data_IF_154756944288
#
_entry.id   IF_154756944288
#
_cell.length_a   1.000
_cell.length_b   1.000
_cell.length_c   1.000
_cell.angle_alpha   90.00
_cell.angle_beta   90.00
_cell.angle_gamma   90.00
#
_symmetry.space_group_name_H-M   'P 1'
#
loop_
_entity.id
_entity.type
_entity.pdbx_description
1 polymer ?
#
# COMPACT_ATOMS: atom_id res chain seq x y z
N UNK A 1 0.68 -39.45 -9.48
CA UNK A 1 0.89 -38.07 -9.16
C UNK A 1 -0.71 -37.58 -9.75
N UNK A 2 -1.68 -37.02 -9.26
CA UNK A 2 -3.03 -36.84 -9.42
C UNK A 2 -3.20 -35.50 -10.71
N UNK A 3 -3.95 -35.45 -11.33
CA UNK A 3 -3.92 -34.25 -12.31
C UNK A 3 -4.89 -33.45 -11.78
N UNK A 4 -4.24 -32.17 -12.31
CA UNK A 4 -5.19 -31.10 -12.37
C UNK A 4 -6.64 -30.82 -13.12
N UNK A 5 -7.67 -31.08 -12.92
CA UNK A 5 -8.70 -30.39 -13.57
C UNK A 5 -8.84 -29.51 -14.15
N UNK A 6 -9.03 -28.58 -15.32
CA UNK A 6 -9.70 -27.34 -15.50
C UNK A 6 -11.00 -27.21 -15.95
N UNK A 7 -11.19 -25.88 -16.44
CA UNK A 7 -13.07 -25.97 -16.85
C UNK A 7 -13.64 -26.35 -17.96
N UNK A 8 -12.06 -26.62 -18.75
CA UNK A 8 -12.75 -27.33 -20.12
C UNK A 8 -12.42 -28.70 -20.34
N UNK A 9 -12.02 -29.29 -18.99
CA UNK A 9 -12.44 -30.51 -18.62
C UNK A 9 -13.90 -30.61 -18.11
N UNK A 10 -14.49 -30.00 -17.74
CA UNK A 10 -15.51 -29.82 -16.40
C UNK A 10 -16.50 -29.95 -17.91
N UNK A 11 -16.39 -28.77 -18.78
CA UNK A 11 -17.35 -28.73 -20.42
C UNK A 11 -17.65 -30.17 -20.59
N UNK A 12 -15.78 -30.64 -21.27
CA UNK A 12 -15.62 -31.92 -21.81
C UNK A 12 -16.66 -33.03 -21.32
N UNK A 13 -16.76 -33.30 -19.90
CA UNK A 13 -17.46 -33.85 -19.51
C UNK A 13 -19.12 -34.21 -19.08
N UNK A 14 -19.31 -33.47 -19.73
CA UNK A 14 -21.48 -33.06 -19.66
C UNK A 14 -21.69 -33.27 -18.44
N UNK A 15 -22.91 -34.07 -17.70
CA UNK A 15 -23.74 -33.90 -16.68
C UNK A 15 -22.84 -34.20 -15.81
N UNK A 16 -21.62 -35.36 -15.87
CA UNK A 16 -21.17 -36.10 -14.71
C UNK A 16 -19.40 -35.88 -14.88
N UNK A 17 -18.35 -35.37 -13.66
CA UNK A 17 -17.21 -35.45 -13.70
C UNK A 17 -16.79 -36.41 -12.47
N UNK A 18 -15.91 -37.45 -12.90
CA UNK A 18 -15.34 -38.57 -12.39
C UNK A 18 -14.08 -38.25 -11.89
N UNK A 19 -13.52 -37.36 -10.43
CA UNK A 19 -11.98 -37.47 -10.19
C UNK A 19 -11.35 -38.98 -9.73
N UNK A 20 -10.51 -38.96 -10.21
CA UNK A 20 -9.48 -40.10 -9.60
C UNK A 20 -8.95 -39.71 -8.57
N UNK A 21 -8.32 -41.22 -7.88
CA UNK A 21 -7.62 -40.56 -6.90
C UNK A 21 -6.74 -39.31 -6.43
N UNK A 22 -6.66 -39.08 -6.12
CA UNK A 22 -5.62 -37.51 -6.34
C UNK A 22 -5.70 -36.52 -7.52
N UNK A 23 -6.58 -36.18 -8.21
CA UNK A 23 -7.02 -35.62 -9.13
C UNK A 23 -7.95 -34.56 -7.80
N UNK A 24 -7.49 -32.91 -9.17
CA UNK A 24 -7.75 -31.53 -8.38
C UNK A 24 -8.30 -31.00 -9.15
N UNK A 25 -9.30 -30.29 -8.82
CA UNK A 25 -10.13 -29.29 -9.36
C UNK A 25 -9.75 -27.91 -9.52
N UNK A 26 -9.13 -27.14 -10.58
CA UNK A 26 -8.62 -25.73 -10.33
C UNK A 26 -10.30 -24.76 -9.69
N UNK A 27 -10.02 -23.94 -9.38
CA UNK A 27 -10.85 -22.90 -8.64
C UNK A 27 -11.55 -22.73 -9.66
N UNK A 28 -11.45 -22.24 -10.96
CA UNK A 28 -12.25 -21.95 -12.24
C UNK A 28 -13.12 -22.88 -12.69
N UNK A 29 -12.13 -24.32 -12.72
CA UNK A 29 -13.18 -25.12 -12.58
C UNK A 29 -14.48 -25.67 -12.15
N UNK A 30 -14.28 -25.38 -10.87
CA UNK A 30 -15.27 -25.99 -9.26
C UNK A 30 -16.49 -24.40 -10.09
N UNK A 31 -16.04 -23.38 -10.10
CA UNK A 31 -16.81 -22.75 -10.49
C UNK A 31 -17.73 -23.08 -11.57
N UNK A 32 -17.19 -23.58 -12.74
CA UNK A 32 -17.80 -23.72 -13.79
C UNK A 32 -18.50 -25.23 -13.93
N UNK A 33 -18.30 -25.76 -13.04
CA UNK A 33 -18.87 -27.21 -12.46
C UNK A 33 -20.14 -26.71 -11.90
N UNK A 34 -20.14 -25.46 -11.24
CA UNK A 34 -21.23 -25.08 -10.72
C UNK A 34 -22.32 -24.72 -11.73
N UNK A 35 -22.22 -23.68 -12.84
CA UNK A 35 -23.01 -23.27 -13.62
C UNK A 35 -23.54 -23.42 -14.56
N UNK A 36 -22.57 -25.05 -14.71
CA UNK A 36 -22.60 -26.06 -15.45
C UNK A 36 -23.83 -27.22 -15.07
N UNK A 37 -23.91 -27.09 -14.12
CA UNK A 37 -25.15 -28.00 -12.83
C UNK A 37 -23.96 -29.26 -13.02
N UNK A 38 -22.98 -29.52 -13.42
CA UNK A 38 -21.63 -30.59 -13.54
C UNK A 38 -21.95 -31.30 -12.27
N UNK A 39 -22.24 -32.37 -11.72
CA UNK A 39 -22.12 -33.26 -10.51
C UNK A 39 -20.67 -33.44 -10.45
N UNK A 40 -20.12 -33.43 -9.55
CA UNK A 40 -18.21 -33.79 -9.80
C UNK A 40 -18.67 -34.95 -8.51
N UNK A 41 -17.84 -36.09 -8.62
CA UNK A 41 -17.38 -37.37 -7.95
C UNK A 41 -16.55 -37.74 -7.67
N UNK A 42 -15.78 -38.48 -6.54
CA UNK A 42 -14.46 -38.64 -6.02
C UNK A 42 -15.01 -40.14 -6.24
N UNK A 43 -13.98 -40.96 -7.57
CA UNK A 43 -14.11 -42.59 -7.92
C UNK A 43 -13.51 -43.35 -6.15
N UNK A 44 -14.56 -44.03 -5.57
CA UNK A 44 -14.08 -44.79 -4.09
C UNK A 44 -15.55 -44.28 -2.89
N UNK A 45 -16.02 -43.45 -3.01
CA UNK A 45 -17.43 -43.08 -2.06
C UNK A 45 -18.66 -43.41 -2.65
N UNK A 46 -19.05 -45.26 -2.16
CA UNK A 46 -20.13 -45.60 -1.52
C UNK A 46 -20.65 -44.88 -1.13
N UNK A 47 -22.33 -44.85 -0.96
CA UNK A 47 -23.57 -43.46 -0.50
C UNK A 47 -23.22 -44.12 1.52
N UNK A 48 -23.05 -42.96 1.76
CA UNK A 48 -23.43 -42.72 3.31
C UNK A 48 -24.25 -41.77 2.98
N UNK A 49 -25.57 -42.02 2.99
CA UNK A 49 -27.11 -40.74 3.14
C UNK A 49 -26.98 -40.03 4.33
N UNK A 50 -26.80 -39.27 4.68
CA UNK A 50 -26.71 -37.94 5.95
C UNK A 50 -27.50 -37.37 5.81
N UNK A 51 -28.60 -37.21 6.30
CA UNK A 51 -29.89 -36.28 6.55
C UNK A 51 -29.43 -35.16 6.73
N UNK A 52 -29.72 -34.04 5.60
CA UNK A 52 -30.04 -32.43 6.54
C UNK A 52 -31.29 -32.06 7.41
N UNK A 53 -30.95 -32.10 8.22
CA UNK A 53 -31.80 -30.70 9.16
C UNK A 53 -31.78 -29.84 8.66
N UNK A 54 -33.38 -29.47 8.12
CA UNK A 54 -33.11 -28.27 7.97
C UNK A 54 -33.67 -27.27 9.03
N UNK A 55 -32.58 -25.80 9.10
CA UNK A 55 -32.89 -24.92 9.92
C UNK A 55 -34.55 -24.10 9.75
N UNK A 56 -35.17 -24.09 11.05
CA UNK A 56 -36.51 -23.71 10.70
C UNK A 56 -36.64 -21.83 10.53
N UNK A 57 -37.53 -21.82 9.48
CA UNK A 57 -37.91 -20.80 8.88
C UNK A 57 -38.64 -19.62 9.82
N UNK A 58 -38.39 -18.47 10.32
CA UNK A 58 -39.09 -17.40 11.25
C UNK A 58 -40.46 -16.75 10.77
N UNK A 59 -41.37 -16.82 11.17
CA UNK A 59 -42.45 -16.52 11.24
C UNK A 59 -42.64 -15.03 11.33
N UNK A 60 -43.15 -14.20 9.98
CA UNK A 60 -43.28 -13.10 10.42
C UNK A 60 -44.89 -13.04 11.17
N UNK A 61 -44.50 -12.10 12.37
CA UNK A 61 -46.05 -12.07 12.68
C UNK A 61 -46.46 -9.95 12.76
N UNK A 62 -47.77 -10.04 12.47
CA UNK A 62 -47.49 -8.66 12.30
C UNK A 62 -48.40 -8.02 13.68
N UNK A 63 -48.62 -6.69 13.53
CA UNK A 63 -48.86 -5.79 13.79
C UNK A 63 -49.02 -5.51 15.21
N UNK A 64 -48.33 -4.16 15.44
CA UNK A 64 -49.46 -2.88 15.85
C UNK A 64 -49.19 -1.69 15.96
N UNK A 65 -50.24 -0.92 15.98
CA UNK A 65 -49.98 0.55 15.64
C UNK A 65 -49.57 1.31 16.48
N UNK A 66 -48.26 2.61 16.13
CA UNK A 66 -48.60 3.87 16.51
C UNK A 66 -48.92 5.16 16.28
N UNK A 67 -49.80 6.09 16.75
CA UNK A 67 -50.69 7.18 16.65
C UNK A 67 -49.93 7.97 16.02
N UNK A 68 -49.80 9.53 15.27
CA UNK A 68 -49.22 10.09 14.37
C UNK A 68 -48.16 11.14 15.57
N UNK A 69 -47.29 11.21 15.35
CA UNK A 69 -46.37 12.70 15.77
C UNK A 69 -46.66 13.96 14.94
N UNK A 70 -46.84 14.95 15.42
CA UNK A 70 -46.79 16.25 14.91
C UNK A 70 -46.43 17.02 13.95
N UNK A 71 -47.06 17.74 12.77
CA UNK A 71 -45.84 18.14 11.93
C UNK A 71 -45.34 19.49 12.55
N UNK A 72 -44.23 19.67 11.43
CA UNK A 72 -43.33 20.51 11.68
C UNK A 72 -44.07 22.06 11.56
N UNK A 73 -43.62 23.63 12.27
CA UNK A 73 -44.05 24.01 11.69
C UNK A 73 -43.67 24.98 10.61
N UNK A 74 -44.43 26.04 10.26
CA UNK A 74 -43.99 26.62 8.81
C UNK A 74 -42.48 27.39 8.79
N UNK A 75 -41.76 27.18 7.46
CA UNK A 75 -40.47 27.74 7.85
C UNK A 75 -40.59 29.42 7.05
N UNK A 76 -40.14 30.42 7.70
CA UNK A 76 -40.42 32.01 6.96
C UNK A 76 -40.16 31.81 5.69
N UNK A 77 -41.16 32.41 4.41
CA UNK A 77 -40.59 32.88 2.73
C UNK A 77 -39.35 33.19 2.41
N UNK A 78 -38.29 32.78 1.45
CA UNK A 78 -37.13 33.02 1.11
C UNK A 78 -37.47 34.32 0.48
N UNK A 79 -37.14 35.44 0.70
CA UNK A 79 -37.00 36.74 -0.18
C UNK A 79 -36.51 36.58 -1.30
N UNK A 80 -37.40 36.55 -2.58
CA UNK A 80 -37.29 36.98 -3.76
C UNK A 80 -36.31 37.43 -4.36
N UNK A 81 -34.89 37.03 -4.98
CA UNK A 81 -33.91 37.55 -5.04
C UNK A 81 -34.12 38.15 -6.95
N UNK A 82 -34.28 39.18 -7.50
CA UNK A 82 -34.65 38.85 -8.87
C UNK A 82 -33.55 38.64 -9.45
N UNK A 83 -33.83 38.36 -11.17
CA UNK A 83 -33.22 37.48 -11.90
C UNK A 83 -31.45 38.17 -12.21
N UNK A 84 -30.69 36.86 -11.51
CA UNK A 84 -29.29 37.15 -12.30
C UNK A 84 -29.11 37.38 -13.76
N UNK A 85 -28.88 38.08 -14.40
CA UNK A 85 -28.50 37.87 -15.65
C UNK A 85 -27.25 36.99 -15.75
N UNK A 86 -27.54 35.76 -16.66
CA UNK A 86 -26.56 34.97 -17.08
C UNK A 86 -25.68 35.55 -18.42
N UNK A 87 -24.27 35.55 -18.48
CA UNK A 87 -24.09 35.59 -19.55
C UNK A 87 -24.36 34.49 -20.81
N UNK A 88 -24.75 35.20 -22.07
CA UNK A 88 -24.77 33.88 -23.20
C UNK A 88 -23.80 33.92 -23.36
N UNK A 89 -23.06 32.95 -22.66
CA UNK A 89 -21.67 31.65 -23.26
C UNK A 89 -22.00 30.96 -24.71
N UNK A 90 -21.97 31.43 -25.79
CA UNK A 90 -22.30 30.58 -26.84
C UNK A 90 -21.68 29.03 -26.84
N UNK A 91 -22.78 28.89 -26.08
CA UNK A 91 -22.20 27.05 -26.17
C UNK A 91 -22.24 26.44 -27.79
N UNK A 92 -21.10 25.93 -27.75
CA UNK A 92 -20.12 25.55 -29.12
C UNK A 92 -21.14 23.54 -29.12
N UNK A 93 -21.88 23.63 -29.72
CA UNK A 93 -22.31 22.42 -30.37
C UNK A 93 -21.21 20.94 -29.31
N UNK A 94 -21.52 20.57 -28.91
CA UNK A 94 -20.36 18.97 -28.38
C UNK A 94 -20.97 18.39 -29.25
N UNK A 95 -20.08 18.10 -30.46
CA UNK A 95 -20.04 17.45 -31.47
C UNK A 95 -19.36 15.88 -31.11
N UNK A 96 -20.32 14.98 -30.81
CA UNK A 96 -19.77 13.57 -30.12
C UNK A 96 -19.04 12.93 -31.63
N UNK A 97 -17.75 12.21 -31.46
CA UNK A 97 -17.47 11.92 -32.36
C UNK A 97 -18.23 10.19 -32.98
N UNK A 98 -18.54 9.96 -34.66
CA UNK A 98 -19.64 8.66 -34.97
C UNK A 98 -19.62 7.27 -33.82
N UNK A 99 -20.62 6.91 -33.10
CA UNK A 99 -20.57 5.88 -32.57
C UNK A 99 -19.24 4.66 -33.27
N UNK A 100 -18.70 4.19 -32.68
CA UNK A 100 -17.35 2.89 -32.80
C UNK A 100 -15.90 3.96 -33.84
N UNK A 101 -16.09 5.05 -33.29
CA UNK A 101 -14.57 5.75 -34.19
C UNK A 101 -13.13 5.28 -33.57
N UNK A 102 -13.86 5.55 -32.02
CA UNK A 102 -13.22 5.04 -30.44
C UNK A 102 -12.21 3.34 -30.71
N UNK A 103 -12.93 2.68 -31.36
CA UNK A 103 -12.43 1.43 -31.79
C UNK A 103 -11.73 1.26 -32.84
N UNK A 104 -11.63 1.93 -34.13
CA UNK A 104 -10.42 1.60 -35.35
C UNK A 104 -9.39 1.99 -34.69
N UNK A 105 -8.24 1.03 -34.87
CA UNK A 105 -6.99 0.93 -34.74
C UNK A 105 -6.56 1.92 -35.85
N UNK A 106 -5.95 3.07 -35.20
CA UNK A 106 -5.54 4.62 -35.86
C UNK A 106 -6.89 5.62 -35.82
N UNK A 107 -7.81 5.45 -35.21
CA UNK A 107 -8.75 6.36 -34.89
C UNK A 107 -8.46 7.39 -34.78
N UNK A 108 -7.30 7.56 -33.64
CA UNK A 108 -6.48 8.09 -33.35
C UNK A 108 -5.77 8.59 -34.37
N UNK A 109 -4.81 9.49 -35.30
CA UNK A 109 -4.14 9.58 -36.02
C UNK A 109 -2.91 9.42 -35.14
N UNK A 110 -1.70 9.67 -35.64
CA UNK A 110 -0.71 9.56 -34.45
C UNK A 110 -0.59 10.72 -33.81
N UNK A 111 -0.81 10.71 -32.22
CA UNK A 111 -1.00 11.79 -31.54
C UNK A 111 0.53 12.22 -32.03
N UNK A 112 0.46 13.55 -32.48
CA UNK A 112 1.72 14.34 -33.12
C UNK A 112 2.34 14.58 -32.14
N UNK A 113 3.62 14.14 -31.76
CA UNK A 113 4.44 14.03 -30.60
C UNK A 113 4.13 15.86 -30.94
N UNK A 114 3.90 16.04 -29.31
CA UNK A 114 3.55 17.79 -29.24
C UNK A 114 5.00 17.77 -29.31
N UNK A 115 5.61 18.69 -30.13
CA UNK A 115 6.93 18.72 -29.49
C UNK A 115 7.37 19.37 -28.73
N UNK A 116 8.51 18.04 -28.04
CA UNK A 116 8.23 17.99 -26.53
C UNK A 116 9.31 19.00 -25.94
N UNK A 117 8.44 19.92 -25.25
CA UNK A 117 8.73 20.22 -23.96
C UNK A 117 9.37 18.91 -22.71
N UNK A 118 9.89 19.06 -22.76
CA UNK A 118 10.50 17.99 -22.08
C UNK A 118 9.91 17.88 -21.01
N UNK A 119 9.10 16.93 -20.53
CA UNK A 119 8.49 16.99 -19.33
C UNK A 119 9.37 17.04 -18.47
N UNK A 120 9.66 17.82 -17.91
CA UNK A 120 10.34 18.09 -16.71
C UNK A 120 10.58 17.19 -15.08
N UNK A 121 9.06 16.82 -15.16
CA UNK A 121 8.70 15.80 -14.45
C UNK A 121 8.98 14.81 -14.07
N UNK A 122 9.62 14.34 -12.78
CA UNK A 122 10.33 12.90 -12.76
C UNK A 122 9.71 11.38 -13.09
N UNK A 123 10.10 10.25 -13.86
CA UNK A 123 9.81 9.27 -13.55
C UNK A 123 10.02 8.24 -12.11
N UNK A 124 8.60 7.78 -12.16
CA UNK A 124 8.83 6.64 -10.85
C UNK A 124 8.17 5.16 -11.26
N UNK A 125 9.48 4.61 -10.24
CA UNK A 125 9.05 3.41 -10.47
C UNK A 125 8.01 1.94 -9.24
N UNK A 126 7.54 1.25 -9.38
CA UNK A 126 6.74 0.44 -8.47
C UNK A 126 7.12 -1.26 -8.47
N UNK A 127 8.02 -1.76 -7.80
CA UNK A 127 8.36 -2.67 -8.13
C UNK A 127 7.66 -3.84 -7.23
N UNK A 128 6.75 -4.70 -7.44
CA UNK A 128 6.12 -5.79 -6.59
C UNK A 128 4.42 -5.13 -7.31
N UNK A 129 3.43 -6.16 -7.81
CA UNK A 129 2.00 -5.29 -8.40
C UNK A 129 1.00 -6.27 -7.22
N UNK A 130 1.73 -6.31 -5.81
CA UNK A 130 0.33 -6.90 -4.95
C UNK A 130 -0.25 -5.52 -4.33
N UNK A 131 -1.35 -6.08 -3.70
CA UNK A 131 -2.23 -4.58 -2.87
C UNK A 131 -1.55 -3.43 -3.04
N UNK A 132 -0.47 -3.42 -2.11
CA UNK A 132 0.57 -1.98 -1.44
C UNK A 132 1.41 -1.58 -2.98
N UNK A 133 1.42 -2.47 -3.91
CA UNK A 133 2.34 -1.84 -5.02
C UNK A 133 1.02 -0.88 -6.13
N UNK A 134 0.57 -1.96 -6.21
CA UNK A 134 -0.84 -1.35 -6.90
C UNK A 134 -1.23 0.12 -5.87
N UNK A 135 -1.75 -0.12 -5.33
CA UNK A 135 -1.88 1.55 -4.24
C UNK A 135 -0.95 2.35 -4.55
N UNK A 136 0.18 2.32 -4.51
CA UNK A 136 1.29 2.88 -4.31
C UNK A 136 1.15 3.64 -5.97
N UNK A 137 1.33 2.61 -6.83
CA UNK A 137 1.33 3.01 -8.31
C UNK A 137 0.43 4.25 -8.91
N UNK A 138 -1.23 3.59 -8.17
CA UNK A 138 -2.39 4.58 -8.51
C UNK A 138 -2.14 5.75 -7.29
N UNK A 139 -1.92 5.84 -6.52
CA UNK A 139 -1.38 7.35 -5.22
C UNK A 139 0.08 8.15 -5.68
N UNK A 140 0.55 7.65 -6.29
CA UNK A 140 1.52 8.31 -7.05
C UNK A 140 1.19 8.84 -8.44
N UNK A 141 0.69 8.30 -8.66
CA UNK A 141 -0.23 8.71 -10.64
C UNK A 141 -1.17 10.14 -9.57
N UNK A 142 -1.94 9.72 -8.78
CA UNK A 142 -2.64 10.89 -8.92
C UNK A 142 -2.25 12.26 -8.26
N UNK A 143 -1.12 11.87 -7.44
CA UNK A 143 -0.22 13.23 -7.21
C UNK A 143 0.03 13.77 -7.87
N UNK A 144 -0.13 13.75 -9.21
CA UNK A 144 0.42 14.06 -10.94
C UNK A 144 1.55 14.82 -10.99
N UNK A 145 2.85 14.63 -9.90
CA UNK A 145 4.15 14.91 -9.45
C UNK A 145 5.37 14.28 -10.95
N UNK A 146 4.69 13.34 -11.51
CA UNK A 146 5.11 12.44 -12.39
C UNK A 146 4.81 12.51 -14.08
N UNK A 147 6.13 12.48 -15.01
CA UNK A 147 6.07 12.25 -16.31
C UNK A 147 4.84 10.76 -16.16
N UNK A 148 5.28 9.50 -15.97
CA UNK A 148 5.38 8.04 -16.11
C UNK A 148 5.05 7.94 -14.26
N UNK A 149 4.66 6.70 -14.20
CA UNK A 149 5.05 5.93 -12.84
C UNK A 149 4.82 4.33 -13.85
N UNK A 150 5.90 3.78 -13.33
CA UNK A 150 6.32 1.76 -14.04
C UNK A 150 5.92 1.29 -12.78
N UNK A 151 4.66 0.69 -12.91
CA UNK A 151 4.34 -1.19 -11.99
C UNK A 151 5.22 -2.20 -12.77
N UNK A 152 6.15 -2.45 -12.22
CA UNK A 152 6.48 -3.69 -12.57
C UNK A 152 6.73 -5.22 -11.86
N UNK A 153 6.13 -6.02 -11.69
CA UNK A 153 5.92 -7.61 -11.27
C UNK A 153 5.97 -8.62 -12.15
N UNK A 154 7.12 -9.98 -11.34
CA UNK A 154 7.31 -10.72 -12.31
C UNK A 154 6.13 -12.08 -12.67
N UNK A 155 5.06 -11.26 -12.24
CA UNK A 155 3.71 -12.16 -12.86
C UNK A 155 3.36 -12.12 -14.25
N UNK A 156 3.49 -12.58 -15.38
CA UNK A 156 3.70 -12.01 -17.01
C UNK A 156 1.74 -11.06 -16.38
N UNK A 157 2.20 -10.21 -17.71
CA UNK A 157 0.67 -9.73 -17.68
C UNK A 157 -0.01 -8.58 -16.50
N UNK A 158 0.47 -9.28 -15.31
CA UNK A 158 -0.21 -8.97 -13.41
C UNK A 158 -0.15 -6.80 -13.86
N UNK A 159 0.80 -6.52 -14.04
CA UNK A 159 1.49 -5.30 -13.71
C UNK A 159 0.50 -4.64 -15.13
N UNK A 160 0.79 -4.96 -16.11
CA UNK A 160 -0.01 -4.47 -17.42
C UNK A 160 -1.54 -4.40 -17.00
N UNK A 161 -2.32 -5.70 -16.46
CA UNK A 161 -3.47 -5.42 -16.40
C UNK A 161 -3.99 -4.43 -15.50
N UNK A 162 -3.11 -4.31 -14.25
CA UNK A 162 -3.50 -3.02 -13.41
C UNK A 162 -3.47 -1.76 -13.50
N UNK A 163 -2.25 -1.67 -14.47
CA UNK A 163 -1.63 0.02 -14.84
C UNK A 163 -2.88 0.79 -16.16
N UNK A 164 -2.87 -0.27 -16.59
CA UNK A 164 -4.10 -0.23 -17.61
C UNK A 164 -5.52 0.15 -16.99
N UNK A 165 -5.69 -0.68 -16.14
CA UNK A 165 -7.30 -0.72 -15.01
C UNK A 165 -7.31 0.71 -14.80
N UNK A 166 -6.34 1.14 -13.90
CA UNK A 166 -5.97 2.56 -13.01
C UNK A 166 -5.66 3.43 -14.21
N UNK A 167 -5.10 3.76 -15.63
CA UNK A 167 -5.35 3.97 -16.70
C UNK A 167 -6.41 4.42 -17.03
N UNK A 168 -7.51 3.93 -16.93
CA UNK A 168 -9.00 3.86 -17.62
C UNK A 168 -9.55 4.52 -16.75
N UNK A 169 -9.18 4.88 -15.11
CA UNK A 169 -10.34 5.73 -14.76
C UNK A 169 -9.17 7.11 -14.31
N UNK A 170 -8.00 7.49 -14.77
CA UNK A 170 -7.54 8.63 -15.16
C UNK A 170 -8.05 9.51 -14.61
N UNK A 171 -9.22 10.00 -15.98
CA UNK A 171 -10.27 11.35 -15.90
C UNK A 171 -11.21 11.22 -15.12
N UNK A 172 -11.55 10.06 -14.44
CA UNK A 172 -12.13 9.88 -13.12
C UNK A 172 -11.53 10.79 -11.89
N UNK A 173 -10.15 10.35 -12.03
CA UNK A 173 -9.81 11.05 -10.60
C UNK A 173 -8.83 12.16 -11.16
N UNK A 174 -8.36 12.76 -12.30
CA UNK A 174 -7.92 13.73 -12.59
C UNK A 174 -6.52 14.22 -12.48
N UNK A 175 -5.88 12.95 -13.02
CA UNK A 175 -4.47 12.90 -13.24
C UNK A 175 -3.95 12.37 -14.63
N UNK A 176 -2.78 13.25 -15.28
CA UNK A 176 -2.55 13.14 -16.30
C UNK A 176 -1.21 12.29 -16.30
N UNK A 177 -0.08 11.79 -15.04
CA UNK A 177 1.20 10.73 -14.84
C UNK A 177 0.32 9.79 -15.72
N UNK A 178 1.42 9.38 -16.77
CA UNK A 178 1.22 8.03 -17.66
C UNK A 178 1.44 6.87 -16.67
N UNK A 179 0.94 5.62 -16.99
CA UNK A 179 1.06 4.64 -16.04
C UNK A 179 1.32 3.78 -17.18
N UNK A 180 2.32 2.72 -16.52
CA UNK A 180 2.65 1.59 -17.51
C UNK A 180 3.25 0.43 -16.68
N UNK A 181 2.81 -0.42 -17.06
CA UNK A 181 3.28 -2.02 -16.67
C UNK A 181 3.89 -3.18 -16.90
N UNK A 182 5.03 -3.73 -16.70
CA UNK A 182 5.53 -4.51 -17.48
C UNK A 182 6.02 -5.83 -16.22
N UNK A 183 6.52 -7.08 -17.05
CA UNK A 183 6.73 -7.85 -16.48
C UNK A 183 8.53 -7.64 -16.11
N UNK A 184 8.90 -7.08 -16.79
CA UNK A 184 10.75 -6.50 -17.20
C UNK A 184 11.01 -5.35 -16.16
N UNK A 185 12.01 -5.72 -15.75
CA UNK A 185 12.58 -4.63 -14.90
C UNK A 185 13.46 -3.09 -15.81
N UNK A 186 13.83 -3.74 -16.88
CA UNK A 186 14.20 -2.71 -17.81
C UNK A 186 12.92 -1.61 -18.21
N UNK A 187 11.87 -2.04 -17.78
CA UNK A 187 10.81 -0.89 -17.14
C UNK A 187 11.11 0.28 -16.48
N UNK A 188 11.71 0.27 -15.39
CA UNK A 188 12.26 1.09 -14.85
C UNK A 188 13.05 2.14 -15.44
N UNK A 189 13.98 1.89 -16.51
CA UNK A 189 14.57 2.78 -17.06
C UNK A 189 14.48 4.10 -17.14
N UNK A 190 15.32 5.00 -16.23
CA UNK A 190 14.97 6.59 -16.57
C UNK A 190 14.21 6.66 -15.00
N UNK A 191 13.90 5.88 -14.34
CA UNK A 191 12.98 6.30 -12.68
C UNK A 191 14.02 7.09 -11.81
N UNK A 192 14.07 8.07 -11.46
CA UNK A 192 14.19 8.78 -10.31
C UNK A 192 13.86 8.16 -8.84
N UNK A 193 12.87 7.96 -8.85
CA UNK A 193 12.04 7.28 -7.69
C UNK A 193 11.76 5.94 -7.68
N UNK A 194 12.01 4.74 -7.07
CA UNK A 194 11.54 3.41 -7.21
C UNK A 194 11.17 3.18 -5.51
N UNK A 195 9.77 2.90 -5.75
CA UNK A 195 9.53 1.85 -4.47
C UNK A 195 9.15 0.33 -4.62
N UNK A 196 9.84 -0.18 -3.11
CA UNK A 196 10.30 -1.40 -3.47
C UNK A 196 9.23 -2.07 -2.43
N UNK A 197 8.34 -2.87 -3.72
CA UNK A 197 7.38 -3.53 -2.58
C UNK A 197 7.12 -5.09 -3.05
N UNK A 198 8.03 -5.18 -3.35
CA UNK A 198 8.20 -7.12 -3.97
C UNK A 198 9.00 -7.88 -2.60
N UNK A 199 8.27 -8.90 -2.36
CA UNK A 199 8.25 -9.64 -1.09
C UNK A 199 7.04 -11.03 -1.25
N UNK A 200 7.39 -11.72 -0.08
CA UNK A 200 6.35 -12.43 0.14
C UNK A 200 5.77 -12.06 1.76
N UNK A 201 4.62 -12.07 1.65
CA UNK A 201 3.73 -11.65 3.08
C UNK A 201 3.97 -13.08 3.83
N UNK A 202 4.62 -13.02 5.65
CA UNK A 202 4.49 -14.05 6.22
C UNK A 202 3.39 -14.98 5.77
N UNK A 203 3.53 -16.53 6.11
CA UNK A 203 2.31 -17.49 6.16
C UNK A 203 2.46 -18.08 7.33
N UNK A 204 0.87 -18.71 7.44
CA UNK A 204 0.87 -19.68 8.89
C UNK A 204 1.97 -20.35 8.72
N UNK A 205 2.70 -20.34 9.99
CA UNK A 205 3.56 -21.88 9.99
C UNK A 205 5.09 -20.96 9.38
N UNK A 206 5.04 -20.01 8.89
CA UNK A 206 6.48 -19.65 8.22
C UNK A 206 7.48 -18.86 9.77
N UNK A 207 8.37 -19.28 10.04
CA UNK A 207 9.26 -18.33 11.02
C UNK A 207 9.76 -17.22 10.54
N UNK A 208 9.88 -16.44 10.78
CA UNK A 208 10.63 -15.00 10.41
C UNK A 208 12.36 -15.48 10.13
N UNK A 209 12.82 -16.27 10.15
CA UNK A 209 13.61 -16.80 9.73
C UNK A 209 13.54 -17.11 8.16
N UNK A 210 12.47 -17.77 7.39
CA UNK A 210 12.19 -18.01 6.72
C UNK A 210 11.65 -17.06 5.78
N UNK A 211 11.00 -16.60 6.34
CA UNK A 211 10.63 -14.92 5.82
C UNK A 211 11.77 -14.41 5.21
N UNK A 212 12.23 -13.89 5.92
CA UNK A 212 13.24 -13.20 5.45
C UNK A 212 14.23 -13.45 4.54
N UNK A 213 15.02 -14.97 4.58
CA UNK A 213 15.10 -15.53 3.69
C UNK A 213 14.87 -15.46 2.35
N UNK A 214 13.79 -15.61 2.01
CA UNK A 214 12.57 -15.73 0.77
C UNK A 214 13.14 -14.42 0.24
N UNK A 215 12.95 -13.60 1.07
CA UNK A 215 12.54 -11.75 1.26
C UNK A 215 14.03 -11.83 0.60
N UNK A 216 15.35 -12.11 1.26
CA UNK A 216 16.55 -11.48 1.15
C UNK A 216 16.85 -12.01 -0.69
N UNK A 217 16.40 -13.15 -1.11
CA UNK A 217 16.53 -13.81 -2.58
C UNK A 217 15.90 -12.88 -3.41
N UNK A 218 14.53 -12.57 -3.14
CA UNK A 218 13.57 -11.56 -3.92
C UNK A 218 14.25 -10.02 -4.19
N UNK A 219 14.78 -9.20 -2.74
CA UNK A 219 15.66 -7.97 -2.91
C UNK A 219 16.60 -8.34 -3.60
N UNK A 220 17.57 -9.12 -3.40
CA UNK A 220 18.75 -8.87 -4.21
C UNK A 220 18.49 -9.19 -5.56
N UNK A 221 17.66 -10.17 -6.23
CA UNK A 221 17.27 -9.94 -7.76
C UNK A 221 17.07 -8.87 -8.11
N UNK A 222 15.90 -8.38 -7.47
CA UNK A 222 14.94 -6.83 -7.37
C UNK A 222 16.29 -5.50 -7.74
N UNK A 223 17.28 -5.51 -6.78
CA UNK A 223 18.70 -4.42 -6.75
C UNK A 223 19.41 -4.77 -7.49
N UNK A 224 19.59 -5.88 -8.37
CA UNK A 224 20.66 -6.15 -9.25
C UNK A 224 20.03 -5.62 -10.57
N UNK A 225 18.37 -5.71 -11.18
CA UNK A 225 18.04 -5.00 -12.16
C UNK A 225 17.76 -3.86 -11.93
N UNK A 226 17.47 -2.99 -10.82
CA UNK A 226 17.69 -1.95 -10.36
C UNK A 226 18.76 -1.27 -10.87
N UNK A 227 19.83 -1.52 -10.28
CA UNK A 227 21.08 -1.41 -10.37
C UNK A 227 21.65 -1.13 -11.97
N UNK A 228 21.12 -2.20 -13.22
CA UNK A 228 21.47 -2.36 -14.18
C UNK A 228 20.45 -1.20 -14.93
N UNK A 229 19.20 -1.00 -14.50
CA UNK A 229 18.46 -0.17 -15.71
C UNK A 229 17.78 1.07 -15.05
N UNK A 230 18.36 1.35 -13.34
CA UNK A 230 17.71 2.56 -13.21
C UNK A 230 19.08 2.87 -11.92
N UNK A 231 20.17 3.08 -12.26
CA UNK A 231 21.39 3.02 -11.60
C UNK A 231 21.64 4.47 -10.73
N UNK A 232 20.87 5.37 -10.98
CA UNK A 232 20.69 6.64 -10.01
C UNK A 232 19.15 6.71 -9.72
N UNK A 233 18.65 6.12 -9.24
CA UNK A 233 17.04 6.32 -8.74
C UNK A 233 17.45 6.25 -7.09
N UNK A 234 16.38 7.11 -6.52
CA UNK A 234 16.61 7.17 -5.00
C UNK A 234 15.33 5.89 -4.45
N UNK A 235 15.68 4.86 -3.90
CA UNK A 235 14.80 3.58 -3.56
C UNK A 235 13.70 3.88 -2.19
N UNK A 236 12.84 3.33 -1.76
CA UNK A 236 11.97 3.43 -1.03
C UNK A 236 11.83 2.11 -0.42
N UNK A 237 12.21 1.01 0.41
CA UNK A 237 12.04 -0.23 0.81
C UNK A 237 10.50 -0.11 1.51
N UNK A 238 9.90 -1.07 1.32
CA UNK A 238 8.70 -1.32 1.96
C UNK A 238 8.50 -2.67 2.04
N UNK A 239 9.00 -3.29 1.36
CA UNK A 239 9.54 -5.01 2.05
C UNK A 239 9.65 -5.36 3.43
N UNK A 240 9.32 -6.23 3.91
CA UNK A 240 9.51 -7.11 5.61
C UNK A 240 10.18 -8.17 5.08
N UNK A 241 11.57 -8.41 6.38
CA UNK A 241 11.34 -7.13 7.36
C UNK A 241 12.02 -5.80 7.18
N UNK A 242 11.66 -5.10 7.58
CA UNK A 242 12.23 -3.05 6.71
C UNK A 242 13.47 -3.07 7.14
N UNK A 243 14.22 -2.97 7.73
CA UNK A 243 15.73 -2.95 8.49
C UNK A 243 16.26 -3.56 7.34
N UNK A 244 15.90 -5.12 7.84
CA UNK A 244 17.35 -5.51 7.11
C UNK A 244 17.16 -5.97 5.66
N UNK A 245 15.76 -5.58 4.98
CA UNK A 245 15.40 -5.32 3.63
C UNK A 245 16.16 -3.92 3.28
N UNK A 246 15.77 -3.08 3.58
CA UNK A 246 16.84 -1.82 3.48
C UNK A 246 18.13 -1.87 3.50
N UNK A 247 18.90 -2.57 4.52
CA UNK A 247 20.35 -2.59 4.77
C UNK A 247 20.67 -3.82 3.24
N UNK A 248 20.14 -4.80 3.43
CA UNK A 248 20.49 -5.60 2.00
C UNK A 248 20.60 -5.10 0.42
N UNK A 249 18.93 -3.98 0.30
CA UNK A 249 19.08 -3.15 -0.64
C UNK A 249 20.28 -1.97 -0.56
N UNK A 250 20.73 -1.35 -0.31
CA UNK A 250 21.60 -0.52 0.09
C UNK A 250 22.82 -1.72 -0.19
N UNK A 251 23.10 -2.56 -0.24
CA UNK A 251 24.77 -3.45 0.04
C UNK A 251 24.44 -4.07 -1.51
N UNK A 252 23.44 -4.51 -1.96
CA UNK A 252 23.00 -5.49 -3.42
C UNK A 252 23.22 -3.73 -4.54
N UNK A 253 22.68 -3.25 -4.37
CA UNK A 253 22.34 -1.89 -5.32
C UNK A 253 23.86 -1.30 -5.48
N UNK A 254 24.57 -1.27 -3.86
CA UNK A 254 25.95 -0.24 -3.92
C UNK A 254 25.56 1.38 -3.62
N UNK A 255 24.19 1.91 -4.02
CA UNK A 255 24.12 3.39 -4.01
C UNK A 255 24.76 3.85 -2.73
N UNK A 256 24.80 5.35 -2.67
CA UNK A 256 24.95 6.12 -1.66
C UNK A 256 23.74 5.92 -0.35
N UNK A 257 24.29 5.86 0.62
CA UNK A 257 23.54 5.67 1.54
C UNK A 257 21.95 6.39 1.80
N UNK A 258 22.44 7.67 1.72
CA UNK A 258 21.04 8.73 1.40
C UNK A 258 20.08 8.70 0.12
N UNK A 259 20.36 7.69 -0.44
CA UNK A 259 19.37 7.00 -1.54
C UNK A 259 19.01 5.97 -1.34
N UNK A 260 18.92 5.14 -0.50
CA UNK A 260 18.41 4.11 0.16
C UNK A 260 17.48 4.00 1.46
N UNK A 261 15.83 4.65 1.37
CA UNK A 261 15.47 4.52 2.66
C UNK A 261 14.51 3.26 2.81
N UNK A 262 13.95 3.12 4.14
CA UNK A 262 13.15 2.43 4.64
C UNK A 262 11.68 3.46 5.14
N UNK A 263 10.64 2.81 4.64
CA UNK A 263 9.26 3.11 4.76
C UNK A 263 8.45 2.02 5.88
N UNK A 264 8.82 3.25 7.03
CA UNK A 264 8.82 2.75 8.67
C UNK A 264 7.78 3.40 9.43
N UNK A 265 8.40 4.49 10.39
CA UNK A 265 7.82 5.13 11.27
C UNK A 265 7.43 6.11 10.48
N UNK A 266 7.34 6.41 9.46
CA UNK A 266 6.44 7.55 8.48
C UNK A 266 4.69 6.33 8.64
N UNK A 267 4.49 5.50 8.43
CA UNK A 267 3.44 4.59 8.59
C UNK A 267 3.17 4.86 10.05
N UNK A 268 3.86 4.45 11.09
CA UNK A 268 4.11 4.18 12.37
C UNK A 268 3.51 5.52 13.13
N UNK A 269 3.72 6.49 12.89
CA UNK A 269 3.48 7.97 13.00
C UNK A 269 2.04 8.21 12.81
N UNK A 270 1.43 8.03 11.61
CA UNK A 270 0.42 7.84 11.30
C UNK A 270 -0.75 6.88 11.97
N UNK A 271 -0.56 5.84 12.06
CA UNK A 271 -1.01 5.28 13.20
C UNK A 271 -1.48 5.89 14.34
N UNK A 272 -0.27 6.33 15.27
CA UNK A 272 -0.62 6.90 16.40
C UNK A 272 -1.24 7.85 15.94
N UNK A 273 -1.09 8.53 15.44
CA UNK A 273 -2.04 9.55 14.86
C UNK A 273 -3.61 10.13 14.69
N UNK A 274 -3.79 8.71 13.86
CA UNK A 274 -5.17 7.91 13.77
C UNK A 274 -5.78 7.57 15.32
N UNK A 275 -5.13 6.49 15.90
CA UNK A 275 -5.22 6.20 17.50
C UNK A 275 -5.99 7.43 17.88
N UNK A 276 -4.89 8.53 17.75
CA UNK A 276 -5.46 9.56 18.77
C UNK A 276 -6.53 9.94 18.27
N UNK A 277 -6.83 10.45 17.26
CA UNK A 277 -7.88 10.90 16.62
C UNK A 277 -8.98 9.96 16.83
N UNK A 278 -9.45 8.67 17.17
CA UNK A 278 -10.35 7.60 17.68
C UNK A 278 -10.90 8.11 18.96
N UNK A 279 -10.08 8.48 19.65
CA UNK A 279 -10.40 9.31 21.11
C UNK A 279 -11.46 10.17 21.05
N UNK A 280 -11.75 10.78 19.56
CA UNK A 280 -12.52 12.26 19.76
C UNK A 280 -12.03 13.31 20.22
N UNK A 281 -10.91 13.31 20.83
CA UNK A 281 -9.88 14.67 21.22
C UNK A 281 -9.51 15.86 20.16
N UNK A 282 -8.64 15.23 19.07
CA UNK A 282 -8.33 15.88 17.96
C UNK A 282 -8.73 14.80 16.59
N UNK A 283 -8.56 16.07 15.47
CA UNK A 283 -8.45 15.15 14.46
C UNK A 283 -7.10 14.73 14.02
N UNK A 284 -7.07 13.66 13.51
CA UNK A 284 -5.74 13.09 13.08
C UNK A 284 -4.09 13.80 12.32
N UNK A 285 -4.91 15.20 11.65
CA UNK A 285 -4.41 16.05 11.17
C UNK A 285 -3.31 17.12 11.80
N UNK A 286 -4.24 17.23 12.89
CA UNK A 286 -4.14 18.14 13.93
C UNK A 286 -2.78 17.09 15.29
N UNK A 287 -2.47 16.06 14.42
CA UNK A 287 -1.66 15.70 16.10
C UNK A 287 -0.57 15.44 15.04
N UNK A 288 0.95 15.48 15.92
CA UNK A 288 2.27 15.36 15.34
C UNK A 288 3.18 14.75 16.17
N UNK A 289 3.67 13.54 15.96
CA UNK A 289 4.29 12.94 16.61
C UNK A 289 5.63 11.77 15.71
N UNK A 290 6.41 11.73 15.79
CA UNK A 290 7.34 10.45 15.47
C UNK A 290 7.49 9.02 15.83
N UNK A 291 7.68 8.16 14.60
CA UNK A 291 7.62 6.60 15.81
C UNK A 291 9.15 6.28 15.01
N UNK A 292 9.94 5.98 16.00
CA UNK A 292 11.26 5.52 15.89
C UNK A 292 11.13 4.60 16.49
N UNK A 293 12.80 4.08 16.03
CA UNK A 293 13.86 2.75 16.16
C UNK A 293 13.08 1.61 14.84
N UNK A 294 12.44 1.08 15.12
CA UNK A 294 12.40 -0.25 14.16
C UNK A 294 10.41 -0.36 14.23
N UNK A 295 10.42 -0.62 13.25
CA UNK A 295 9.11 -0.95 11.84
C UNK A 295 8.74 -2.22 12.82
N UNK A 296 8.10 -2.90 14.38
CA UNK A 296 8.30 -3.80 15.16
C UNK A 296 7.78 -2.96 16.54
N UNK A 297 7.78 -4.33 17.51
CA UNK A 297 7.88 -4.50 19.00
C UNK A 297 8.52 -3.56 19.79
N UNK A 298 9.91 -3.05 18.96
CA UNK A 298 10.54 -2.06 19.09
C UNK A 298 10.66 -0.45 18.94
N UNK A 299 9.68 -0.08 18.73
CA UNK A 299 8.78 1.11 18.16
C UNK A 299 8.98 1.76 19.23
N UNK A 300 9.99 3.17 18.90
CA UNK A 300 9.83 4.38 20.39
C UNK A 300 8.61 5.63 19.61
N UNK A 301 7.30 5.87 20.10
CA UNK A 301 7.11 7.07 19.88
C UNK A 301 7.27 8.11 21.29
N UNK A 302 8.25 8.93 20.96
CA UNK A 302 8.76 9.80 22.14
C UNK A 302 8.10 11.06 22.05
N UNK A 303 6.89 10.91 23.57
CA UNK A 303 5.25 11.75 23.64
C UNK A 303 6.28 12.85 24.12
N UNK A 304 7.25 13.10 24.71
CA UNK A 304 7.63 14.55 24.61
C UNK A 304 7.90 14.90 23.44
N UNK A 305 7.45 14.07 22.11
CA UNK A 305 7.81 15.08 20.84
C UNK A 305 6.54 15.02 20.05
N UNK A 306 5.28 14.66 21.06
CA UNK A 306 4.13 14.75 20.38
C UNK A 306 3.25 15.53 20.74
N UNK A 307 2.50 16.18 19.63
CA UNK A 307 1.72 16.81 20.03
C UNK A 307 0.17 17.39 19.40
N UNK A 308 -0.55 17.57 20.04
CA UNK A 308 -1.69 18.56 18.97
C UNK A 308 -2.25 19.97 19.24
N UNK A 309 -2.05 20.17 17.35
CA UNK A 309 -1.71 21.95 17.18
C UNK A 309 -0.08 21.88 18.42
N UNK A 310 -0.40 22.78 18.86
CA UNK A 310 0.50 23.57 19.66
C UNK A 310 0.96 22.88 21.40
N UNK A 311 -0.07 21.79 21.56
CA UNK A 311 -0.21 21.62 22.96
C UNK A 311 0.50 20.14 23.27
N UNK A 312 0.98 19.63 24.21
CA UNK A 312 2.14 18.82 24.17
C UNK A 312 0.76 17.61 24.46
N UNK A 313 0.57 16.60 24.00
CA UNK A 313 -0.12 15.36 24.32
C UNK A 313 -0.72 15.11 25.53
N UNK A 314 0.85 15.01 26.11
CA UNK A 314 0.78 14.47 28.11
C UNK A 314 -0.15 15.63 28.84
N UNK A 315 -0.65 17.06 27.92
CA UNK A 315 -1.59 17.72 29.02
C UNK A 315 -2.71 17.09 27.71
N UNK A 316 -3.56 16.77 27.48
CA UNK A 316 -4.56 16.34 26.78
C UNK A 316 -4.65 15.03 27.60
N UNK A 317 -3.86 14.25 27.73
CA UNK A 317 -4.49 12.58 27.83
C UNK A 317 -3.46 12.20 29.65
N UNK A 318 -4.18 11.12 29.87
CA UNK A 318 -3.10 10.86 31.15
C UNK A 318 -2.48 9.66 30.73
N UNK A 319 -1.12 9.35 31.70
CA UNK A 319 -0.35 8.40 31.07
C UNK A 319 -1.14 6.92 30.96
N UNK A 320 -1.91 6.70 31.47
CA UNK A 320 -2.49 5.56 31.27
C UNK A 320 -3.45 4.83 29.77
N UNK A 321 -4.01 6.20 29.77
CA UNK A 321 -4.70 6.16 27.84
C UNK A 321 -3.48 6.55 26.94
N UNK A 322 -2.71 6.95 26.78
CA UNK A 322 -1.10 7.19 26.18
C UNK A 322 -0.41 6.17 26.30
N UNK A 323 -0.21 5.31 27.21
CA UNK A 323 0.36 4.08 26.93
C UNK A 323 -0.20 3.04 26.50
N UNK A 324 -1.79 3.07 26.52
CA UNK A 324 -2.71 2.19 25.74
C UNK A 324 -2.72 2.55 23.90
N UNK A 325 -2.74 3.59 23.85
CA UNK A 325 -2.53 4.16 22.28
C UNK A 325 -1.00 3.69 21.81
N UNK A 326 -0.08 4.11 22.40
CA UNK A 326 1.53 3.64 21.91
C UNK A 326 1.14 1.76 21.97
N UNK A 327 1.06 1.33 22.53
CA UNK A 327 0.95 -0.06 22.66
C UNK A 327 -0.56 -0.51 21.39
N UNK A 328 -1.11 0.25 21.68
CA UNK A 328 -2.17 -0.72 20.43
C UNK A 328 -1.41 0.44 18.80
N UNK A 329 -0.78 1.20 18.81
CA UNK A 329 0.17 1.85 17.41
C UNK A 329 1.05 0.35 17.55
N UNK A 330 2.02 0.40 18.24
CA UNK A 330 2.71 -1.06 17.81
C UNK A 330 2.26 -1.81 17.12
N UNK A 331 0.96 -2.43 17.51
CA UNK A 331 0.15 -3.42 17.19
C UNK A 331 -0.70 -3.54 16.20
N UNK A 332 -0.85 -2.27 15.88
CA UNK A 332 -1.91 -1.88 14.25
C UNK A 332 -1.84 -2.73 13.31
N UNK A 333 -0.41 -2.95 12.58
CA UNK A 333 -0.48 -4.29 11.66
C UNK A 333 -1.13 -5.84 11.86
N UNK A 334 -1.06 -5.85 13.33
CA UNK A 334 -1.37 -7.38 13.63
C UNK A 334 -3.00 -7.18 13.67
N UNK A 335 -3.63 -6.42 14.10
CA UNK A 335 -4.48 -6.09 14.27
C UNK A 335 -5.31 -5.46 12.89
N UNK A 336 -5.21 -4.89 12.05
CA UNK A 336 -5.54 -4.91 10.53
C UNK A 336 -5.44 -6.62 10.08
N UNK A 337 -4.77 -7.38 10.34
CA UNK A 337 -4.08 -8.81 9.88
C UNK A 337 -5.41 -9.60 10.04
N UNK A 338 -5.38 -9.60 11.50
CA UNK A 338 -6.85 -10.56 12.32
C UNK A 338 -8.19 -9.76 11.61
N UNK A 339 -8.44 -8.59 11.62
CA UNK A 339 -9.27 -8.12 11.10
C UNK A 339 -10.28 -8.58 9.77
N UNK A 340 -8.26 -8.72 8.72
CA UNK A 340 -8.95 -9.24 7.57
C UNK A 340 -8.82 -10.55 7.07
N UNK A 341 -8.55 -11.77 8.04
CA UNK A 341 -8.04 -12.56 8.23
C UNK A 341 -7.27 -13.30 6.69
N UNK A 342 -7.09 -12.31 5.65
CA UNK A 342 -6.31 -12.32 4.41
C UNK A 342 -5.56 -11.67 3.99
N UNK A 343 -4.46 -11.27 3.70
CA UNK A 343 -3.47 -10.28 3.28
C UNK A 343 -3.23 -9.45 4.83
N UNK A 344 -3.06 -8.00 4.36
CA UNK A 344 -2.32 -7.28 5.07
C UNK A 344 -2.98 -5.86 5.34
N UNK A 345 -2.38 -4.83 5.45
CA UNK A 345 -2.62 -3.57 5.46
C UNK A 345 -2.03 -3.06 4.11
N UNK A 346 -3.02 -2.38 3.19
CA UNK A 346 -1.83 -1.76 1.58
C UNK A 346 -2.59 -0.71 2.02
N UNK A 347 -3.58 0.25 2.03
CA UNK A 347 -3.90 1.68 2.03
C UNK A 347 -2.77 2.57 2.38
N UNK A 348 -2.56 2.33 3.96
CA UNK A 348 -1.67 2.81 4.98
C UNK A 348 -0.42 3.25 4.73
N UNK A 349 0.37 1.87 4.44
CA UNK A 349 1.49 1.64 3.89
C UNK A 349 1.81 2.39 2.30
N UNK A 350 1.11 2.25 1.83
CA UNK A 350 0.87 2.29 0.21
C UNK A 350 1.05 4.80 0.72
N UNK A 351 -0.10 4.85 0.90
CA UNK A 351 0.04 6.72 1.08
C UNK A 351 1.42 6.75 2.24
N UNK A 352 1.99 5.81 2.96
CA UNK A 352 3.22 6.29 3.48
C UNK A 352 4.18 6.40 2.69
N UNK A 353 4.41 5.26 1.71
CA UNK A 353 5.33 5.53 0.86
C UNK A 353 5.31 6.74 -0.16
N UNK A 354 4.15 6.82 -0.47
CA UNK A 354 4.07 7.91 -1.45
C UNK A 354 4.38 9.73 -0.56
N UNK A 355 3.61 9.38 0.63
CA UNK A 355 4.39 10.28 1.47
C UNK A 355 6.00 11.19 1.16
N UNK A 356 6.59 9.90 1.55
CA UNK A 356 8.04 10.11 1.44
C UNK A 356 8.19 10.19 -0.06
N UNK A 357 8.12 9.59 -0.88
CA UNK A 357 8.38 10.13 -2.44
C UNK A 357 7.92 11.61 -2.60
N UNK A 358 6.51 12.00 -2.12
CA UNK A 358 6.56 13.39 -2.36
C UNK A 358 6.94 14.29 -1.43
N UNK A 359 7.75 14.18 -0.59
CA UNK A 359 8.37 14.87 0.54
C UNK A 359 9.62 15.40 -0.17
N UNK A 360 10.17 14.10 -1.17
CA UNK A 360 11.73 14.18 -1.81
C UNK A 360 11.23 15.15 -3.14
N UNK A 361 10.74 14.43 -3.97
CA UNK A 361 9.87 15.59 -5.40
C UNK A 361 9.68 16.89 -5.16
N UNK A 362 9.43 17.07 -3.56
CA UNK A 362 8.98 18.53 -3.57
C UNK A 362 9.98 19.66 -2.55
N UNK A 363 10.81 19.15 -2.37
CA UNK A 363 12.22 19.41 -1.47
C UNK A 363 11.86 20.04 -0.38
N UNK A 364 10.53 19.06 0.46
CA UNK A 364 9.83 20.16 1.56
C UNK A 364 10.87 19.67 2.42
N UNK A 365 10.38 20.66 3.84
CA UNK A 365 11.12 20.80 4.77
C UNK A 365 10.37 20.34 6.00
N UNK A 366 9.46 18.99 5.74
CA UNK A 366 8.82 18.68 6.54
C UNK A 366 9.86 17.13 7.36
N UNK A 367 9.88 16.85 8.95
CA UNK A 367 10.27 15.98 9.66
C UNK A 367 9.51 15.01 9.45
N UNK A 368 10.04 13.99 8.63
CA UNK A 368 9.08 12.65 8.94
C UNK A 368 9.81 11.58 9.31
N UNK A 369 9.59 10.65 9.35
CA UNK A 369 10.30 9.14 10.27
C UNK A 369 10.95 8.40 9.39
N UNK A 370 12.06 7.72 8.91
CA UNK A 370 12.30 6.59 7.80
C UNK A 370 13.40 6.25 8.70
N UNK A 371 13.42 4.79 8.25
CA UNK A 371 14.49 3.86 8.21
C UNK A 371 15.63 4.29 7.46
N UNK A 372 16.63 5.08 8.53
CA UNK A 372 17.99 5.29 7.25
C UNK A 372 19.48 4.42 8.46
N UNK A 373 20.31 5.14 7.49
CA UNK A 373 22.08 4.30 8.45
C UNK A 373 21.87 5.78 8.85
N UNK A 374 21.91 4.84 10.82
CA UNK A 374 22.00 5.65 12.33
C UNK A 374 23.33 6.87 12.07
N UNK A 375 24.30 6.64 11.23
CA UNK A 375 26.10 6.95 11.81
C UNK A 375 26.45 7.62 13.17
N UNK A 376 25.46 6.74 13.96
CA UNK A 376 26.13 7.21 15.53
C UNK A 376 24.63 8.48 15.74
N UNK A 377 24.00 8.63 15.13
CA UNK A 377 22.82 9.72 15.51
C UNK A 377 22.03 9.00 16.99
N UNK A 378 22.09 9.79 17.77
CA UNK A 378 21.39 9.78 19.28
C UNK A 378 21.67 8.51 19.75
N UNK A 379 23.36 8.45 19.99
CA UNK A 379 24.06 7.33 20.09
C UNK A 379 23.82 6.01 20.20
N UNK A 380 22.83 5.72 19.02
CA UNK A 380 22.44 4.34 18.43
C UNK A 380 23.86 4.18 17.71
N UNK A 381 24.17 2.41 17.74
CA UNK A 381 25.14 2.08 16.77
C UNK A 381 24.49 2.26 15.40
N UNK A 382 25.73 1.86 14.71
CA UNK A 382 26.04 2.26 13.36
C UNK A 382 25.07 1.10 12.45
N UNK A 383 23.61 1.49 12.13
CA UNK A 383 23.06 0.50 11.60
C UNK A 383 21.77 1.18 11.05
N UNK A 384 20.73 -0.09 10.08
CA UNK A 384 19.54 0.89 9.60
C UNK A 384 18.50 0.71 10.75
N UNK A 385 18.14 2.35 10.69
CA UNK A 385 17.14 2.42 12.06
C UNK A 385 16.04 3.64 11.59
N UNK A 386 15.06 3.62 12.17
CA UNK A 386 14.09 4.46 11.98
C UNK A 386 14.37 5.70 12.72
N UNK A 387 14.51 6.55 12.25
CA UNK A 387 15.17 7.91 12.63
C UNK A 387 14.26 9.54 12.19
N UNK A 388 14.02 10.19 12.68
CA UNK A 388 13.53 11.26 12.33
C UNK A 388 14.86 12.51 10.70
N UNK A 389 13.50 12.59 10.09
CA UNK A 389 14.61 12.80 8.83
C UNK A 389 14.17 14.28 7.96
N UNK A 390 14.49 14.69 7.00
CA UNK A 390 14.46 15.76 5.96
C UNK A 390 14.95 14.92 5.26
N UNK A 391 14.21 14.44 4.01
CA UNK A 391 14.39 14.43 2.84
C UNK A 391 14.52 15.53 1.49
N UNK A 392 15.18 15.12 0.58
CA UNK A 392 15.25 16.18 -0.75
C UNK A 392 15.12 15.46 -1.82
N UNK A 393 15.06 16.02 -3.01
CA UNK A 393 14.90 14.92 -4.45
C UNK A 393 16.08 14.06 -4.17
N UNK A 394 17.23 14.07 -3.74
CA UNK A 394 18.02 12.67 -3.91
C UNK A 394 17.87 11.72 -3.02
N UNK A 395 17.26 12.23 -1.76
CA UNK A 395 16.67 11.55 -0.37
C UNK A 395 17.10 12.00 1.10
N UNK A 396 18.04 11.10 1.28
CA UNK A 396 18.03 11.62 2.89
C UNK A 396 18.72 13.08 2.59
N UNK A 397 18.68 14.11 3.77
CA UNK A 397 19.35 15.49 3.43
C UNK A 397 19.80 15.40 4.87
N UNK A 398 18.91 15.19 5.89
CA UNK A 398 19.64 15.43 6.63
C UNK A 398 18.74 14.32 8.13
N UNK A 399 19.46 14.25 9.28
CA UNK A 399 18.69 13.56 10.53
C UNK A 399 18.63 14.11 11.50
N UNK A 400 17.33 15.02 11.69
CA UNK A 400 17.15 16.06 12.63
C UNK A 400 17.26 15.72 14.02
N UNK A 401 18.17 16.21 14.41
CA UNK A 401 18.21 16.59 15.93
C UNK A 401 16.71 16.53 16.78
N UNK A 402 16.23 15.69 17.66
CA UNK A 402 15.11 16.05 18.48
C UNK A 402 16.09 16.01 20.30
N UNK A 403 15.25 16.67 20.67
CA UNK A 403 15.51 16.60 22.24
C UNK A 403 14.43 15.65 22.74
N UNK A 404 15.27 14.53 22.82
CA UNK A 404 14.47 12.76 23.66
C UNK A 404 14.92 12.68 25.14
N UNK A 405 13.77 12.57 25.61
CA UNK A 405 13.73 12.10 26.89
C UNK A 405 14.86 10.58 27.43
N UNK A 406 15.99 10.78 28.45
CA UNK A 406 16.69 10.17 28.61
C UNK A 406 15.93 8.59 27.88
N UNK A 407 15.26 7.98 28.71
CA UNK A 407 14.44 6.78 28.67
C UNK A 407 13.99 6.42 26.79
N UNK A 408 13.63 7.57 26.44
CA UNK A 408 13.34 7.20 25.28
C UNK A 408 14.67 7.22 23.93
N UNK A 409 15.37 7.91 24.83
CA UNK A 409 16.91 7.94 23.89
C UNK A 409 17.28 6.69 24.42
N UNK A 410 17.29 6.00 25.37
CA UNK A 410 17.76 4.82 25.32
C UNK A 410 16.55 3.51 24.60
N UNK A 411 15.72 3.63 24.43
CA UNK A 411 14.83 2.48 23.81
C UNK A 411 15.06 2.65 22.49
N UNK A 412 15.34 3.93 22.12
CA UNK A 412 15.80 4.35 20.46
C UNK A 412 17.29 3.53 20.22
N UNK A 413 18.49 3.36 21.07
CA UNK A 413 19.90 2.85 21.15
C UNK A 413 19.77 1.44 21.01
N UNK A 414 18.96 0.62 22.24
CA UNK A 414 18.11 -0.69 22.48
C UNK A 414 17.77 -1.29 21.19
N UNK A 415 16.53 -0.80 20.71
CA UNK A 415 16.10 -0.84 19.09
C UNK A 415 16.93 -1.01 18.20
N UNK A 416 18.04 -0.28 17.95
CA UNK A 416 18.77 0.12 17.13
C UNK A 416 20.38 -0.86 17.36
N UNK A 417 20.20 -1.21 18.37
CA UNK A 417 21.30 -2.51 19.16
C UNK A 417 20.85 -4.26 18.22
N UNK A 418 19.77 -4.12 18.62
CA UNK A 418 18.91 -5.57 18.47
C UNK A 418 18.19 -5.83 16.68
N UNK A 419 18.62 -4.24 16.28
CA UNK A 419 18.25 -4.39 14.60
C UNK A 419 19.67 -4.64 14.52
N UNK A 420 20.90 -4.13 14.96
CA UNK A 420 21.88 -4.24 14.52
C UNK A 420 22.70 -6.14 14.52
N UNK A 421 21.80 -6.51 15.34
CA UNK A 421 21.79 -8.13 15.56
C UNK A 421 21.68 -8.96 14.46
N UNK A 422 20.05 -8.36 14.47
CA UNK A 422 18.96 -8.99 13.18
C UNK A 422 20.39 -8.90 11.69
N UNK A 423 20.85 -7.79 11.42
CA UNK A 423 21.27 -7.43 10.05
C UNK A 423 22.55 -8.65 10.18
N UNK A 424 23.33 -8.47 11.18
CA UNK A 424 24.17 -9.49 11.05
C UNK A 424 24.35 -11.13 11.11
N UNK A 425 23.10 -11.45 10.95
CA UNK A 425 22.75 -12.53 11.17
C UNK A 425 21.88 -13.23 9.67
N UNK A 426 21.86 -11.95 8.50
CA UNK A 426 21.07 -11.96 6.93
C UNK A 426 22.81 -13.09 5.90
N UNK A 427 21.74 -13.79 6.00
CA UNK A 427 22.88 -14.82 4.66
C UNK A 427 23.81 -13.85 4.14
N UNK A 428 24.86 -14.39 3.89
CA UNK A 428 25.59 -13.87 2.93
C UNK A 428 25.13 -13.42 1.34
N UNK A 429 25.28 -12.32 0.78
CA UNK A 429 24.87 -12.39 -0.52
C UNK A 429 25.26 -13.53 -1.59
N UNK A 430 25.04 -14.18 -1.94
CA UNK A 430 25.28 -14.98 -3.06
C UNK A 430 25.30 -14.71 -4.49
#
# INVERSE_FOLDING_TARGET
MGRMLTAADVEAAGAKLVLAAGDRLTPLARDRAKELGVTVEAAGSERVAASLVAAPAVSKTSSEAASPASAPAPVPAARTQGPIATPAAASRPLVLPPSGAMYRRNALGPIAASSASSDRRPKAGVVGAGHVGAMTALRLAESDLFSEVALVDVVPGLAAGLALDMWHGAGLYGFSTRLSGSDDLAALGGAEYIVITAGRPRQPGMSRTDLTTVNAEIMTSVCRGIRTHAPNSTLVVVSNPLEEMTHLAAQQTGFPEERVLGMAGVLDSARFCALVGLTGKARPQDVRAVALGSHGPEMVIPLSQAFVGDRPIESMFDAEALKGIVERARESGGEVVKLLQKGSAYFSPAEAAVAMVRAMVRDSSEVIAACVRSRGAYGAVDTRVGLPVRLHRRGLKEIVPLTLRPAEQQALQEAAARIATRIAELPAPR
#
